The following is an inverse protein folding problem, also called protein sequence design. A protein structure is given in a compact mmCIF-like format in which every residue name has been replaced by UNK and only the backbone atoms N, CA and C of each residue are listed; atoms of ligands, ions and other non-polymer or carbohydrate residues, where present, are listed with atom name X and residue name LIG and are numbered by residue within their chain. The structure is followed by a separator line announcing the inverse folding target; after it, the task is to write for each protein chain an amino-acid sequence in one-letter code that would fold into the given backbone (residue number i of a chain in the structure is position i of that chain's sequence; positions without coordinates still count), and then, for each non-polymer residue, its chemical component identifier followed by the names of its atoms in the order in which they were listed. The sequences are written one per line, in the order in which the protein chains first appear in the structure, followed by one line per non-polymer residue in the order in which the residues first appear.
data_IF_699838447150
#
_entry.id   IF_699838447150
#
_cell.length_a   1.000
_cell.length_b   1.000
_cell.length_c   1.000
_cell.angle_alpha   90.00
_cell.angle_beta   90.00
_cell.angle_gamma   90.00
#
_symmetry.space_group_name_H-M   'P 1'
#
loop_
_entity.id
_entity.type
_entity.pdbx_description
1 polymer ?
#
# COMPACT_ATOMS: atom_id res chain seq x y z
N UNK A 1 -8.54 5.32 -13.32
CA UNK A 1 -8.84 4.02 -12.87
C UNK A 1 -10.16 5.11 -11.40
N UNK A 2 -10.95 3.96 -11.24
CA UNK A 2 -11.79 4.20 -10.16
C UNK A 2 -11.11 4.26 -8.69
N UNK A 3 -11.34 5.73 -7.97
CA UNK A 3 -10.75 5.71 -6.56
C UNK A 3 -11.18 5.12 -5.32
N UNK A 4 -12.10 4.42 -5.52
CA UNK A 4 -13.12 3.95 -4.54
C UNK A 4 -12.56 2.63 -5.00
N UNK A 5 -12.48 2.09 -5.74
CA UNK A 5 -12.06 0.70 -5.94
C UNK A 5 -10.18 0.65 -5.96
N UNK A 6 -9.66 1.42 -5.65
CA UNK A 6 -8.35 1.53 -5.47
C UNK A 6 -8.39 1.46 -4.43
N UNK A 7 -9.01 2.49 -3.13
CA UNK A 7 -8.98 2.12 -2.28
C UNK A 7 -9.58 1.30 -1.29
N UNK A 8 -10.62 0.40 -2.02
CA UNK A 8 -10.74 -0.84 -1.14
C UNK A 8 -9.66 -1.84 -1.34
N UNK A 9 -9.27 -2.21 -2.80
CA UNK A 9 -8.21 -3.37 -3.02
C UNK A 9 -6.96 -3.10 -2.37
N UNK A 10 -6.64 -1.63 -2.11
CA UNK A 10 -5.38 -1.27 -1.47
C UNK A 10 -5.81 -1.68 0.03
N UNK A 11 -6.29 -1.40 0.74
CA UNK A 11 -6.96 -1.21 1.77
C UNK A 11 -7.22 -3.12 2.68
N UNK A 12 -7.63 -4.00 1.23
CA UNK A 12 -7.73 -5.10 1.81
C UNK A 12 -6.54 -6.01 1.47
N UNK A 13 -5.46 -5.76 0.26
CA UNK A 13 -4.32 -6.19 0.13
C UNK A 13 -3.28 -6.02 1.44
N UNK A 14 -3.51 -5.18 2.32
CA UNK A 14 -3.13 -4.71 3.55
C UNK A 14 -3.10 -5.28 4.60
N UNK A 15 -3.97 -6.24 4.37
CA UNK A 15 -4.80 -6.79 5.72
C UNK A 15 -4.46 -8.22 6.26
N UNK A 16 -3.92 -8.58 7.75
CA UNK A 16 -3.63 -9.32 8.10
C UNK A 16 -4.72 -10.42 8.90
N UNK A 17 -5.32 -11.30 7.39
CA UNK A 17 -6.70 -11.63 7.86
C UNK A 17 -6.67 -12.97 6.63
N UNK A 18 -8.42 -12.81 6.42
CA UNK A 18 -8.76 -13.37 5.02
C UNK A 18 -7.66 -13.40 3.83
N UNK A 19 -7.46 -11.90 3.59
CA UNK A 19 -6.81 -11.54 2.72
C UNK A 19 -5.39 -11.78 2.67
N UNK A 20 -5.18 -12.25 3.85
CA UNK A 20 -3.27 -12.70 4.60
C UNK A 20 -2.56 -13.39 2.90
N UNK A 21 -1.65 -13.13 2.39
CA UNK A 21 -1.35 -13.65 1.14
C UNK A 21 -2.03 -14.14 0.08
N UNK A 22 -2.82 -13.48 0.35
CA UNK A 22 -4.29 -13.41 -1.32
C UNK A 22 -3.52 -12.71 -2.43
N UNK A 23 -3.05 -13.59 -3.47
CA UNK A 23 -3.28 -12.81 -4.95
C UNK A 23 -3.93 -11.26 -4.97
N UNK A 24 -3.44 -10.43 -5.21
CA UNK A 24 -4.49 -8.72 -5.32
C UNK A 24 -5.60 -8.96 -6.80
N UNK A 25 -5.43 -10.14 -7.48
CA UNK A 25 -6.13 -10.27 -8.63
C UNK A 25 -7.33 -10.83 -7.89
N UNK A 26 -7.00 -11.97 -7.07
CA UNK A 26 -8.21 -12.74 -6.73
C UNK A 26 -9.01 -11.63 -5.29
N UNK A 27 -8.48 -11.15 -5.19
CA UNK A 27 -8.65 -9.81 -3.64
C UNK A 27 -9.99 -9.03 -4.94
N UNK A 28 -9.10 -8.47 -5.74
CA UNK A 28 -10.44 -7.97 -6.72
C UNK A 28 -11.80 -8.80 -7.59
N UNK A 29 -11.38 -9.73 -7.69
CA UNK A 29 -12.48 -10.90 -7.86
C UNK A 29 -13.47 -10.80 -7.51
N UNK A 30 -13.18 -10.95 -5.33
CA UNK A 30 -14.03 -11.12 -5.09
C UNK A 30 -15.03 -9.83 -4.57
N UNK A 31 -13.98 -8.69 -4.86
CA UNK A 31 -14.65 -7.62 -4.04
C UNK A 31 -15.10 -6.98 -5.53
N UNK A 32 -15.27 -6.91 -6.80
CA UNK A 32 -15.53 -6.45 -7.96
C UNK A 32 -15.72 -7.41 -9.18
N UNK A 33 -16.33 -8.40 -8.47
CA UNK A 33 -16.69 -9.72 -9.76
C UNK A 33 -16.77 -9.15 -11.27
N UNK A 34 -17.83 -8.52 -11.27
CA UNK A 34 -18.36 -7.76 -12.37
C UNK A 34 -17.51 -6.52 -13.37
N UNK A 35 -16.06 -6.33 -12.72
CA UNK A 35 -15.37 -5.28 -13.87
C UNK A 35 -14.65 -6.24 -15.07
N UNK A 36 -14.37 -5.94 -16.04
CA UNK A 36 -13.64 -6.32 -16.99
C UNK A 36 -12.38 -7.23 -16.88
N UNK A 37 -12.22 -8.24 -16.83
CA UNK A 37 -10.62 -8.89 -16.78
C UNK A 37 -9.50 -8.02 -17.08
N UNK A 38 -9.63 -7.40 -18.03
CA UNK A 38 -8.29 -6.43 -18.31
C UNK A 38 -8.27 -4.86 -17.51
N UNK A 39 -9.64 -4.74 -16.92
CA UNK A 39 -9.38 -3.75 -15.72
C UNK A 39 -9.29 -4.33 -14.32
N UNK A 40 -9.60 -5.50 -14.18
CA UNK A 40 -8.90 -6.71 -12.95
C UNK A 40 -7.22 -6.33 -13.08
N UNK A 41 -6.95 -6.62 -14.08
CA UNK A 41 -4.91 -7.08 -13.86
C UNK A 41 -4.58 -5.57 -14.21
N UNK A 42 -5.10 -4.27 -14.69
CA UNK A 42 -4.31 -3.29 -14.83
C UNK A 42 -4.77 -2.54 -13.35
N UNK A 43 -5.80 -3.11 -12.58
CA UNK A 43 -6.10 -2.47 -11.18
C UNK A 43 -4.96 -3.62 -10.51
N UNK A 44 -4.67 -4.85 -10.36
CA UNK A 44 -4.02 -5.28 -9.84
C UNK A 44 -2.35 -5.05 -10.00
N UNK A 45 -1.87 -5.11 -11.03
CA UNK A 45 -0.71 -4.51 -11.37
C UNK A 45 -0.24 -2.84 -10.80
N UNK A 46 -1.11 -2.06 -10.62
CA UNK A 46 -0.60 -0.88 -10.34
C UNK A 46 -0.98 -1.14 -8.75
N UNK A 47 -1.31 -1.10 -8.15
CA UNK A 47 -2.03 -1.79 -6.81
C UNK A 47 -0.22 -2.49 -5.94
N UNK A 48 0.17 -3.76 -7.09
CA UNK A 48 0.97 -4.36 -6.25
C UNK A 48 2.56 -2.91 -6.67
N UNK A 49 2.63 -2.34 -7.85
CA UNK A 49 3.48 -1.64 -7.88
C UNK A 49 3.51 -0.60 -6.68
N UNK A 50 2.23 -0.10 -6.13
CA UNK A 50 2.33 1.10 -5.74
C UNK A 50 2.62 0.63 -4.13
N UNK A 51 2.14 -0.85 -3.80
CA UNK A 51 2.84 -1.04 -2.37
C UNK A 51 4.39 -1.35 -2.18
N UNK A 52 4.90 -1.90 -3.62
CA UNK A 52 6.33 -1.89 -3.70
C UNK A 52 6.73 -0.78 -3.77
N UNK A 53 6.45 0.56 -4.13
CA UNK A 53 7.29 1.33 -4.37
C UNK A 53 6.95 2.14 -2.76
N UNK A 54 6.10 2.04 -1.85
CA UNK A 54 5.86 2.76 -0.86
C UNK A 54 6.81 1.86 0.14
N UNK A 55 6.84 0.16 -0.09
CA UNK A 55 7.92 -0.52 1.24
C UNK A 55 9.35 0.08 0.59
N UNK A 56 9.68 -0.14 -0.43
CA UNK A 56 10.65 0.49 -1.04
C UNK A 56 11.58 1.70 -0.94
N UNK A 57 10.58 2.88 -0.80
CA UNK A 57 10.79 4.18 -0.41
C UNK A 57 10.92 4.03 1.33
N UNK A 58 10.15 3.17 1.83
CA UNK A 58 10.47 3.08 3.48
C UNK A 58 12.10 2.46 3.89
N UNK A 59 12.02 1.45 3.16
CA UNK A 59 13.03 1.08 3.71
C UNK A 59 14.64 1.63 2.83
N UNK A 60 14.68 2.18 1.84
CA UNK A 60 15.90 3.06 1.02
C UNK A 60 16.00 4.02 2.27
N UNK A 61 15.11 4.67 3.37
CA UNK A 61 15.10 5.95 4.25
C UNK A 61 15.29 5.51 5.82
N UNK A 62 14.72 3.91 5.87
CA UNK A 62 15.27 3.81 7.27
C UNK A 62 16.32 3.45 7.67
N UNK A 63 16.88 4.27 9.17
CA UNK A 63 17.93 3.93 9.36
C UNK A 63 18.13 3.19 10.70
N UNK A 64 18.64 2.26 10.91
CA UNK A 64 18.37 1.21 11.86
C UNK A 64 19.24 1.53 13.12
N UNK A 65 20.25 2.66 13.33
CA UNK A 65 21.44 3.24 14.20
C UNK A 65 20.47 4.17 14.84
N UNK A 66 19.43 4.94 14.32
CA UNK A 66 18.41 6.36 14.99
C UNK A 66 16.97 6.28 14.44
N UNK A 67 16.79 5.95 15.98
CA UNK A 67 15.04 5.82 16.63
C UNK A 67 14.79 7.39 15.96
N UNK A 68 15.44 8.63 15.82
CA UNK A 68 14.96 9.66 16.56
C UNK A 68 14.66 10.06 14.75
N UNK A 69 15.42 10.11 13.58
CA UNK A 69 15.82 10.14 12.34
C UNK A 69 13.97 9.35 11.99
N UNK A 70 13.86 7.83 12.14
CA UNK A 70 12.81 6.56 11.78
C UNK A 70 11.35 7.61 12.60
N UNK A 71 11.82 8.21 13.44
CA UNK A 71 10.20 9.03 13.95
C UNK A 71 9.91 9.92 12.76
N UNK A 72 10.72 10.54 12.28
CA UNK A 72 10.47 11.92 11.62
C UNK A 72 10.23 11.15 9.98
N UNK A 73 10.40 10.05 9.75
CA UNK A 73 10.48 9.09 8.48
C UNK A 73 8.82 8.70 8.18
N UNK A 74 8.17 8.21 9.33
CA UNK A 74 6.74 7.80 9.01
C UNK A 74 6.03 9.50 9.03
N UNK A 75 5.98 10.49 9.49
CA UNK A 75 5.21 11.52 9.02
C UNK A 75 5.87 11.91 7.24
N UNK A 76 7.23 11.69 6.85
CA UNK A 76 7.25 12.32 6.16
C UNK A 76 7.08 11.28 4.89
N UNK A 77 6.98 9.37 5.08
CA UNK A 77 6.32 8.91 4.41
C UNK A 77 5.16 8.84 3.97
N UNK A 78 4.17 9.35 5.08
CA UNK A 78 2.34 10.05 5.43
C UNK A 78 3.06 11.18 3.86
N UNK A 79 3.19 12.24 4.13
CA UNK A 79 3.60 12.88 3.67
C UNK A 79 3.79 12.86 1.94
N UNK A 80 4.80 12.07 1.70
CA UNK A 80 5.36 11.49 0.13
C UNK A 80 3.78 10.73 -0.41
N UNK A 81 3.79 9.67 0.46
CA UNK A 81 2.46 9.32 -0.12
C UNK A 81 1.22 9.72 -0.90
N UNK A 82 0.90 10.81 0.41
CA UNK A 82 -0.19 11.34 0.16
C UNK A 82 0.08 12.28 -1.24
N UNK A 83 1.36 12.54 -1.24
CA UNK A 83 1.39 13.75 -2.47
C UNK A 83 1.66 12.70 -3.74
N UNK A 84 2.11 11.38 -4.04
CA UNK A 84 2.30 10.47 -5.15
C UNK A 84 1.33 9.83 -5.35
N UNK A 85 0.28 9.49 -4.37
CA UNK A 85 -1.07 8.52 -4.76
C UNK A 85 -2.23 9.16 -4.32
N UNK A 86 -2.63 10.61 -5.12
CA UNK A 86 -3.96 11.57 -4.54
C UNK A 86 -4.98 10.85 -4.88
N UNK A 87 -4.81 9.45 -5.06
CA UNK A 87 -6.34 9.23 -4.83
C UNK A 87 -6.35 8.21 -3.39
N UNK A 88 -5.37 8.05 -2.60
CA UNK A 88 -5.25 7.26 -1.52
C UNK A 88 -5.90 8.10 -0.23
N UNK A 89 -6.97 7.45 0.22
CA UNK A 89 -6.98 8.01 1.44
C UNK A 89 -6.92 7.71 3.29
N UNK A 90 -6.69 8.75 3.51
CA UNK A 90 -6.21 9.08 5.25
C UNK A 90 -6.27 7.58 5.97
N UNK A 91 -6.57 6.67 5.76
CA UNK A 91 -7.24 5.43 5.97
C UNK A 91 -5.72 4.72 5.86
N UNK A 92 -5.96 4.43 4.31
CA UNK A 92 -4.79 3.85 3.14
C UNK A 92 -3.22 4.15 3.87
N UNK A 93 -3.21 5.77 3.71
CA UNK A 93 -2.07 6.11 3.76
C UNK A 93 -1.32 6.41 5.35
N UNK A 94 -2.30 5.96 6.33
CA UNK A 94 -1.68 5.32 7.34
C UNK A 94 -1.32 4.33 7.83
N UNK A 95 -2.48 3.33 6.84
CA UNK A 95 -1.86 1.95 6.99
C UNK A 95 -0.47 1.74 6.55
N UNK A 96 -0.59 2.00 5.26
CA UNK A 96 0.69 1.91 4.14
C UNK A 96 2.07 2.26 4.72
N UNK A 97 1.95 3.56 5.65
CA UNK A 97 3.08 3.98 6.35
C UNK A 97 3.12 2.96 7.50
N UNK A 98 2.20 2.92 8.56
CA UNK A 98 2.36 1.72 9.67
C UNK A 98 2.95 0.27 8.91
N UNK A 99 2.79 -0.22 7.94
CA UNK A 99 3.66 -1.47 7.44
C UNK A 99 4.61 -1.35 6.98
N UNK A 100 5.04 -0.05 5.87
CA UNK A 100 6.32 0.26 5.41
C UNK A 100 7.69 0.35 6.31
N UNK A 101 7.07 1.18 7.79
CA UNK A 101 8.38 1.15 8.30
C UNK A 101 8.75 -0.12 9.40
N UNK A 102 7.64 -0.66 9.64
CA UNK A 102 7.59 -2.35 9.91
C UNK A 102 8.35 -3.08 9.15
N UNK A 103 7.75 -3.29 8.08
CA UNK A 103 9.13 -4.22 6.96
C UNK A 103 10.58 -3.37 6.84
N UNK A 104 10.65 -2.11 6.85
CA UNK A 104 11.82 -1.73 6.85
C UNK A 104 12.81 -1.92 8.31
N UNK A 105 11.83 -1.79 9.55
CA UNK A 105 12.85 -2.29 10.46
C UNK A 105 12.82 -4.28 10.70
N UNK A 106 12.03 -4.85 10.08
CA UNK A 106 11.97 -6.17 10.25
C UNK A 106 12.90 -6.96 8.92
N UNK A 107 13.02 -6.11 7.91
CA UNK A 107 13.47 -6.65 6.66
C UNK A 107 14.91 -6.50 6.47
#
# INVERSE_FOLDING_TARGET
MNEEILNSVYNASLEFGENFRKHIIEIIEDLYPNISSDEKNSIAAYIEQTRENIEKYFYDHYDYKNETVNKYLHEQGKQWIKETYTWMNSKNINRAASQGMYYAWHG
#
